data_IF_754856676857
#
_entry.id   IF_754856676857
#
_cell.length_a   1.000
_cell.length_b   1.000
_cell.length_c   1.000
_cell.angle_alpha   90.00
_cell.angle_beta   90.00
_cell.angle_gamma   90.00
#
_symmetry.space_group_name_H-M   'P 1'
#
loop_
_entity.id
_entity.type
_entity.pdbx_description
1 polymer ?
#
# COMPACT_ATOMS: atom_id res chain seq x y z
N UNK A 1 -37.67 -76.97 13.76
CA UNK A 1 -37.37 -75.57 14.94
C UNK A 1 -36.00 -75.53 14.24
N UNK A 2 -35.79 -73.97 13.68
CA UNK A 2 -34.73 -73.38 13.35
C UNK A 2 -34.59 -72.19 13.34
N UNK A 3 -33.78 -71.61 14.60
CA UNK A 3 -34.09 -69.99 14.52
C UNK A 3 -33.05 -69.53 14.15
N UNK A 4 -32.81 -68.69 13.26
CA UNK A 4 -32.17 -67.89 12.49
C UNK A 4 -31.99 -66.82 13.49
N UNK A 5 -30.23 -66.59 13.30
CA UNK A 5 -30.14 -65.00 14.01
C UNK A 5 -29.42 -64.49 13.28
N UNK A 6 -30.00 -62.98 12.93
CA UNK A 6 -29.37 -62.15 12.03
C UNK A 6 -28.51 -61.23 13.00
N UNK A 7 -27.08 -61.63 12.26
CA UNK A 7 -25.87 -61.18 12.88
C UNK A 7 -26.23 -59.24 12.11
N UNK A 8 -26.24 -58.04 12.76
CA UNK A 8 -26.51 -56.87 12.53
C UNK A 8 -24.97 -56.49 12.55
N UNK A 9 -24.38 -55.88 11.13
CA UNK A 9 -23.14 -55.80 11.65
C UNK A 9 -23.20 -54.18 11.47
N UNK A 10 -22.71 -53.52 12.53
CA UNK A 10 -22.54 -51.48 12.74
C UNK A 10 -21.11 -51.68 11.83
N UNK A 11 -21.02 -51.27 10.75
CA UNK A 11 -20.00 -50.08 9.95
C UNK A 11 -20.42 -49.26 10.91
N UNK A 12 -19.42 -48.59 11.70
CA UNK A 12 -18.79 -47.45 12.48
C UNK A 12 -17.68 -46.79 11.32
N UNK A 13 -18.44 -45.54 10.55
CA UNK A 13 -17.25 -44.68 9.30
C UNK A 13 -16.63 -44.49 10.49
N UNK A 14 -15.64 -44.11 10.24
CA UNK A 14 -14.30 -43.09 10.70
C UNK A 14 -14.23 -41.97 9.84
N UNK A 15 -15.09 -40.70 10.04
CA UNK A 15 -14.65 -39.53 9.88
C UNK A 15 -13.21 -39.01 10.20
N UNK A 16 -12.60 -39.36 9.45
CA UNK A 16 -11.28 -38.78 9.25
C UNK A 16 -11.57 -37.07 8.90
N UNK A 17 -11.25 -35.98 9.96
CA UNK A 17 -11.36 -34.91 10.00
C UNK A 17 -9.84 -34.55 9.71
N UNK A 18 -10.05 -34.35 8.82
CA UNK A 18 -8.20 -33.38 7.73
C UNK A 18 -8.55 -32.30 9.05
N UNK A 19 -7.62 -31.65 9.42
CA UNK A 19 -7.22 -30.41 10.21
C UNK A 19 -6.56 -30.20 9.09
N UNK A 20 -6.64 -29.30 8.35
CA UNK A 20 -5.53 -28.40 6.99
C UNK A 20 -5.35 -27.16 8.27
N UNK A 21 -3.86 -27.37 8.74
CA UNK A 21 -3.57 -26.30 9.38
C UNK A 21 -3.05 -25.74 8.08
N UNK A 22 -3.71 -24.01 8.31
CA UNK A 22 -3.44 -23.17 7.34
C UNK A 22 -1.90 -22.83 7.36
N UNK A 23 -1.02 -23.13 6.55
CA UNK A 23 0.23 -22.27 6.39
C UNK A 23 0.20 -21.33 6.09
N UNK A 24 0.03 -20.48 7.37
CA UNK A 24 0.36 -19.06 7.00
C UNK A 24 1.65 -18.59 5.89
N UNK A 25 1.93 -18.94 4.97
CA UNK A 25 2.66 -17.84 3.96
C UNK A 25 2.24 -16.72 4.06
N UNK A 26 3.80 -15.68 3.41
CA UNK A 26 2.81 -14.48 3.36
C UNK A 26 2.45 -14.57 2.34
N UNK A 27 1.01 -13.88 2.47
CA UNK A 27 -0.29 -13.53 1.60
C UNK A 27 -0.07 -12.52 0.76
N UNK A 28 0.28 -12.57 -0.42
CA UNK A 28 0.80 -11.75 -1.76
C UNK A 28 -0.44 -10.58 -1.16
N UNK A 29 0.51 -9.39 -0.76
CA UNK A 29 -0.25 -8.47 -0.36
C UNK A 29 -1.31 -7.91 -1.74
N UNK A 30 -2.58 -8.10 -1.43
CA UNK A 30 -3.16 -7.48 -2.54
C UNK A 30 -3.31 -6.39 -2.85
N UNK A 31 -2.74 -5.75 -4.00
CA UNK A 31 -2.90 -4.33 -4.85
C UNK A 31 -4.21 -3.55 -4.01
N UNK A 32 -3.82 -2.26 -3.66
CA UNK A 32 -4.89 -1.44 -3.05
C UNK A 32 -6.23 -0.95 -4.48
N UNK A 33 -7.32 -1.72 -4.17
CA UNK A 33 -8.28 -1.58 -5.38
C UNK A 33 -9.14 -0.27 -5.12
N UNK A 34 -8.68 1.10 -4.59
CA UNK A 34 -9.13 2.20 -4.83
C UNK A 34 -7.80 2.83 -4.53
N UNK A 35 -8.48 4.32 -4.87
CA UNK A 35 -7.39 5.55 -4.63
C UNK A 35 -7.08 6.00 -3.20
N UNK A 36 -7.46 5.72 -2.27
CA UNK A 36 -7.40 6.05 -0.67
C UNK A 36 -6.54 4.94 0.11
N UNK A 37 -6.35 3.60 -0.19
CA UNK A 37 -5.86 2.50 0.09
C UNK A 37 -4.50 2.74 -0.47
N UNK A 38 -4.06 3.21 -1.83
CA UNK A 38 -2.75 3.17 -2.54
C UNK A 38 -2.15 4.84 -1.82
N UNK A 39 -2.91 5.75 -1.88
CA UNK A 39 -2.35 6.71 -0.61
C UNK A 39 -1.84 6.06 0.21
N UNK A 40 -2.51 5.44 0.98
CA UNK A 40 -1.86 5.01 2.45
C UNK A 40 -0.93 4.26 2.32
N UNK A 41 -0.72 3.12 1.01
CA UNK A 41 0.52 2.75 0.91
C UNK A 41 2.06 3.62 0.90
N UNK A 42 1.41 4.25 -0.45
CA UNK A 42 2.47 5.08 -0.67
C UNK A 42 3.64 5.67 0.96
N UNK A 43 2.58 6.27 1.65
CA UNK A 43 2.48 7.19 2.82
C UNK A 43 3.24 6.18 4.13
N UNK A 44 3.07 4.59 3.87
CA UNK A 44 3.57 3.60 4.60
C UNK A 44 4.87 2.90 4.50
N UNK A 45 4.85 2.98 3.12
CA UNK A 45 6.34 3.10 2.55
C UNK A 45 7.13 4.31 2.81
N UNK A 46 6.86 5.34 2.76
CA UNK A 46 7.92 6.79 3.36
C UNK A 46 8.43 6.73 4.48
N UNK A 47 7.20 6.12 5.60
CA UNK A 47 7.57 6.50 7.29
C UNK A 47 8.42 4.60 7.54
N UNK A 48 8.14 4.19 6.56
CA UNK A 48 9.27 2.43 6.48
C UNK A 48 10.30 2.42 5.78
N UNK A 49 10.47 3.57 5.37
CA UNK A 49 11.57 3.70 4.76
C UNK A 49 12.01 2.56 3.29
N UNK A 50 11.08 2.39 2.48
CA UNK A 50 11.07 1.46 1.75
C UNK A 50 10.78 2.05 0.56
N UNK A 51 12.12 1.36 -0.33
CA UNK A 51 12.16 1.93 -1.62
C UNK A 51 11.94 1.44 -2.55
N UNK A 52 11.37 -0.25 -2.48
CA UNK A 52 10.60 -1.02 -3.40
C UNK A 52 9.41 -0.80 -3.02
N UNK A 53 8.60 -0.62 -2.34
CA UNK A 53 7.23 -0.75 -1.95
C UNK A 53 6.74 0.64 -2.44
N UNK A 54 7.93 1.85 -1.97
CA UNK A 54 7.78 3.31 -2.23
C UNK A 54 7.28 3.34 -4.43
N UNK A 55 8.27 2.47 -4.32
CA UNK A 55 8.59 2.24 -6.36
C UNK A 55 7.60 1.46 -7.48
N UNK A 56 6.61 0.91 -5.83
CA UNK A 56 5.80 0.14 -6.25
C UNK A 56 4.51 1.04 -6.26
N UNK A 57 4.34 1.99 -5.24
CA UNK A 57 2.54 2.81 -4.87
C UNK A 57 2.95 4.14 -5.95
N UNK A 58 4.69 4.44 -6.01
CA UNK A 58 4.70 5.59 -6.79
C UNK A 58 4.48 4.94 -8.59
N UNK A 59 3.63 6.26 -9.32
CA UNK A 59 3.21 5.92 -10.76
C UNK A 59 2.51 6.09 -11.59
N UNK A 60 2.20 5.69 -12.40
CA UNK A 60 1.40 6.73 -13.59
C UNK A 60 0.03 5.89 -14.13
N UNK A 61 -0.81 6.08 -14.89
CA UNK A 61 -2.21 5.25 -15.78
C UNK A 61 -0.95 4.03 -16.47
N UNK A 62 -0.04 4.03 -16.46
CA UNK A 62 0.59 2.94 -17.24
C UNK A 62 1.09 1.71 -16.38
N UNK A 63 1.74 1.94 -15.21
CA UNK A 63 1.87 1.24 -14.16
C UNK A 63 2.57 2.28 -13.19
N UNK A 64 3.49 1.27 -12.14
CA UNK A 64 4.93 1.59 -11.18
C UNK A 64 5.68 2.03 -11.69
N UNK A 65 6.26 3.37 -11.06
CA UNK A 65 7.83 3.83 -11.89
C UNK A 65 8.74 2.84 -11.97
N UNK A 66 8.93 1.95 -10.86
CA UNK A 66 10.08 1.18 -10.82
C UNK A 66 10.04 0.12 -11.93
N UNK A 67 8.90 -0.19 -12.65
CA UNK A 67 8.50 -1.00 -14.12
C UNK A 67 8.90 0.02 -14.94
N UNK A 68 8.83 1.36 -15.16
CA UNK A 68 9.44 2.19 -16.07
C UNK A 68 10.73 2.27 -16.39
N UNK A 69 11.09 1.31 -17.75
CA UNK A 69 12.61 1.42 -18.45
C UNK A 69 13.11 2.91 -18.81
N UNK A 70 11.90 4.27 -18.54
CA UNK A 70 12.76 5.33 -19.65
C UNK A 70 13.34 6.14 -18.36
N UNK A 71 13.16 5.44 -17.06
CA UNK A 71 13.85 5.39 -15.56
C UNK A 71 15.02 5.06 -15.36
N UNK A 72 16.47 5.19 -15.44
CA UNK A 72 17.47 4.65 -14.81
C UNK A 72 17.42 4.38 -13.49
N UNK A 73 17.84 3.04 -12.83
CA UNK A 73 17.72 2.62 -11.52
C UNK A 73 18.40 3.98 -10.49
N UNK A 74 19.37 4.33 -10.82
CA UNK A 74 20.23 5.35 -10.25
C UNK A 74 19.11 6.69 -9.91
N UNK A 75 18.53 6.89 -10.83
CA UNK A 75 17.74 8.00 -10.71
C UNK A 75 16.16 7.95 -10.26
N UNK A 76 16.02 6.92 -10.84
CA UNK A 76 14.27 6.20 -9.61
C UNK A 76 14.92 6.50 -8.21
N UNK A 77 16.09 6.04 -7.64
CA UNK A 77 16.57 5.31 -6.02
C UNK A 77 16.67 7.16 -5.62
N UNK A 78 17.02 8.14 -6.37
CA UNK A 78 17.39 10.16 -5.87
C UNK A 78 16.13 10.04 -6.07
N UNK A 79 15.25 10.01 -6.75
CA UNK A 79 13.73 10.74 -6.81
C UNK A 79 12.85 9.96 -5.67
N UNK A 80 13.08 9.00 -4.75
CA UNK A 80 12.60 8.08 -4.43
C UNK A 80 13.00 8.80 -2.64
N UNK A 81 14.17 8.36 -2.39
CA UNK A 81 14.90 9.10 -1.70
C UNK A 81 14.39 10.79 -1.17
N UNK A 82 14.43 11.78 -2.26
CA UNK A 82 13.66 12.97 -2.30
C UNK A 82 12.29 13.23 -1.54
N UNK A 83 11.05 11.74 -2.51
CA UNK A 83 10.27 11.52 -1.83
C UNK A 83 10.07 11.38 -0.62
N UNK A 84 10.96 9.97 -0.03
CA UNK A 84 11.17 9.82 1.38
C UNK A 84 11.47 11.22 2.25
N UNK A 85 12.34 12.42 1.91
CA UNK A 85 12.59 13.35 3.07
C UNK A 85 11.45 14.32 2.73
N UNK A 86 11.32 14.74 1.69
CA UNK A 86 9.27 15.77 1.60
C UNK A 86 8.49 15.27 2.01
N UNK A 87 8.64 13.53 2.12
CA UNK A 87 7.11 13.69 2.57
C UNK A 87 7.15 12.84 3.70
N UNK A 88 8.75 12.89 4.76
CA UNK A 88 8.47 11.93 5.97
C UNK A 88 7.65 13.01 6.73
N UNK A 89 7.54 12.14 7.96
CA UNK A 89 6.31 12.27 8.77
C UNK A 89 6.21 10.95 10.14
N UNK A 90 5.64 11.33 11.46
CA UNK A 90 5.16 10.48 12.26
C UNK A 90 3.97 9.95 11.96
N UNK A 91 2.40 11.24 11.48
CA UNK A 91 1.40 10.98 11.35
C UNK A 91 0.91 11.66 10.47
N UNK A 92 -0.13 11.08 9.67
CA UNK A 92 -1.18 12.12 8.79
C UNK A 92 -2.45 11.53 9.18
N UNK A 93 -3.28 13.04 8.58
CA UNK A 93 -5.08 12.70 8.61
C UNK A 93 -5.20 12.84 7.02
N UNK A 94 -5.91 12.38 6.29
CA UNK A 94 -6.18 12.51 5.06
C UNK A 94 -7.65 13.35 4.85
N UNK A 95 -7.67 14.35 4.75
CA UNK A 95 -9.03 15.21 4.40
C UNK A 95 -9.96 15.66 2.88
N UNK A 96 -10.12 16.23 2.45
CA UNK A 96 -10.62 16.41 1.27
C UNK A 96 -10.00 14.78 -0.11
N UNK A 97 -11.15 14.51 -0.65
CA UNK A 97 -10.97 13.22 -1.50
C UNK A 97 -12.45 13.56 -2.94
N UNK A 98 -11.73 14.21 -3.61
CA UNK A 98 -12.05 14.87 -4.76
C UNK A 98 -12.08 14.51 -6.38
N UNK A 99 -12.78 14.10 -7.41
CA UNK A 99 -12.53 13.51 -8.57
C UNK A 99 -12.28 14.57 -9.59
N UNK A 100 -11.13 14.82 -10.35
CA UNK A 100 -10.47 15.95 -10.80
C UNK A 100 -10.76 14.92 -12.41
N UNK A 101 -10.61 16.00 -13.14
CA UNK A 101 -10.45 15.78 -14.74
C UNK A 101 -8.88 14.69 -15.09
N UNK A 102 -9.70 13.73 -16.14
CA UNK A 102 -8.95 12.59 -16.36
C UNK A 102 -9.15 12.05 -15.93
N UNK A 103 -9.69 11.46 -14.51
CA UNK A 103 -10.30 10.48 -14.11
C UNK A 103 -9.43 10.11 -12.52
N UNK A 104 -8.63 11.18 -12.28
CA UNK A 104 -7.87 11.11 -11.48
C UNK A 104 -8.06 11.35 -10.10
N UNK A 105 -8.14 11.37 -8.93
CA UNK A 105 -8.34 12.03 -7.51
C UNK A 105 -7.27 12.73 -7.00
N UNK A 106 -7.76 13.94 -6.57
CA UNK A 106 -6.95 14.87 -5.64
C UNK A 106 -7.33 14.47 -4.05
N UNK A 107 -5.80 14.35 -3.18
CA UNK A 107 -6.51 14.00 -1.87
C UNK A 107 -5.69 15.22 -0.87
N UNK A 108 -6.64 15.86 -0.25
CA UNK A 108 -5.70 16.97 0.72
C UNK A 108 -5.06 15.79 2.03
N UNK A 109 -3.69 16.14 2.05
CA UNK A 109 -3.08 15.41 3.60
C UNK A 109 -2.53 16.08 4.22
N UNK A 110 -2.61 16.02 5.92
CA UNK A 110 -1.78 16.86 6.48
C UNK A 110 -0.45 15.86 6.97
N UNK A 111 -0.06 16.26 7.25
CA UNK A 111 1.56 15.54 7.69
C UNK A 111 2.03 15.93 8.73
N UNK A 112 2.34 15.09 9.61
CA UNK A 112 2.96 15.81 10.76
C UNK A 112 4.43 14.89 11.32
N UNK A 113 5.39 15.65 11.42
CA UNK A 113 6.64 15.64 12.18
C UNK A 113 6.70 16.18 12.94
N UNK A 114 7.23 15.45 14.35
CA UNK A 114 7.17 16.58 15.96
C UNK A 114 6.03 17.25 15.85
N UNK A 115 6.20 18.59 16.60
CA UNK A 115 5.75 19.62 16.37
C UNK A 115 5.10 20.16 14.96
N UNK A 116 5.57 19.65 14.11
CA UNK A 116 5.34 20.42 12.42
C UNK A 116 4.29 19.31 11.76
N UNK A 117 3.66 20.69 11.39
CA UNK A 117 2.19 19.97 10.54
C UNK A 117 2.35 20.61 9.39
N UNK A 118 2.12 20.18 8.26
CA UNK A 118 2.12 20.37 6.87
C UNK A 118 1.08 19.86 6.04
N UNK A 119 0.44 20.72 5.08
CA UNK A 119 -0.67 20.28 4.33
C UNK A 119 -0.45 20.32 2.57
N UNK A 120 -0.83 19.62 2.03
CA UNK A 120 -0.18 19.45 0.46
C UNK A 120 -1.41 18.32 0.01
N UNK A 121 -1.59 18.99 -1.52
CA UNK A 121 -2.35 17.27 -2.21
C UNK A 121 -1.64 16.42 -3.22
N UNK A 122 -2.10 15.20 -2.97
CA UNK A 122 -1.37 14.01 -3.67
C UNK A 122 -2.64 13.72 -4.39
N UNK A 123 -2.29 13.34 -6.02
CA UNK A 123 -2.61 13.39 -7.11
C UNK A 123 -2.63 11.88 -7.58
N UNK A 124 -3.99 10.97 -7.51
CA UNK A 124 -3.54 9.51 -7.48
C UNK A 124 -4.32 9.28 -9.28
N UNK A 125 -3.82 8.10 -9.50
CA UNK A 125 -4.51 7.92 -11.07
C UNK A 125 -4.61 6.16 -10.95
N UNK A 126 -5.77 5.83 -11.74
CA UNK A 126 -5.59 4.10 -11.99
C UNK A 126 -4.24 3.48 -13.48
N UNK A 127 -4.29 2.83 -12.56
CA UNK A 127 -3.54 2.18 -13.90
C UNK A 127 -3.65 0.98 -14.15
N UNK A 128 -3.57 0.39 -14.93
CA UNK A 128 -3.88 -1.23 -15.04
C UNK A 128 -4.27 -1.66 -14.50
N UNK A 129 -3.59 -2.17 -13.04
CA UNK A 129 -4.11 -3.19 -12.04
C UNK A 129 -4.28 -2.78 -10.71
N UNK A 130 -4.07 -1.08 -10.39
CA UNK A 130 -4.51 -0.82 -9.53
C UNK A 130 -4.00 0.68 -9.48
N UNK A 131 -4.46 1.56 -8.32
CA UNK A 131 -4.11 2.79 -7.99
C UNK A 131 -2.67 2.80 -7.88
N UNK A 132 -2.04 4.40 -8.08
CA UNK A 132 -0.94 4.62 -7.74
C UNK A 132 -0.87 5.95 -7.64
N UNK A 133 -0.19 6.57 -6.56
CA UNK A 133 0.51 8.03 -6.22
C UNK A 133 1.04 8.44 -7.57
N UNK A 134 0.58 9.46 -8.21
CA UNK A 134 1.49 9.92 -9.48
C UNK A 134 2.06 11.20 -8.99
N UNK A 135 1.77 12.26 -8.40
CA UNK A 135 2.21 12.90 -8.02
C UNK A 135 1.91 13.89 -6.53
N UNK A 136 2.29 14.82 -6.12
CA UNK A 136 1.90 15.53 -4.83
C UNK A 136 2.57 17.08 -4.53
N UNK A 137 2.47 17.74 -3.97
CA UNK A 137 3.03 19.21 -3.71
C UNK A 137 3.79 19.44 -2.98
N UNK A 138 5.01 19.13 -3.03
CA UNK A 138 6.56 19.43 -2.60
C UNK A 138 6.61 20.69 -1.88
N UNK A 139 6.17 21.71 -2.63
CA UNK A 139 6.73 23.12 -2.02
C UNK A 139 6.04 23.16 -0.50
N UNK A 140 4.89 22.68 -0.52
CA UNK A 140 3.96 22.89 0.73
C UNK A 140 4.90 22.19 1.99
N UNK A 141 5.53 20.86 1.91
CA UNK A 141 5.94 19.84 2.53
C UNK A 141 7.57 20.18 3.00
N UNK A 142 8.23 20.99 2.27
CA UNK A 142 10.08 21.17 2.32
C UNK A 142 10.67 21.26 3.19
N UNK A 143 9.80 21.53 4.10
CA UNK A 143 10.43 22.08 5.78
C UNK A 143 10.39 20.28 6.14
N UNK A 144 9.41 19.73 6.13
CA UNK A 144 9.49 18.45 6.34
C UNK A 144 10.82 17.66 6.36
N UNK A 145 11.88 18.07 5.06
CA UNK A 145 12.65 17.76 4.76
C UNK A 145 13.87 17.83 5.49
N UNK A 146 13.64 19.86 5.78
CA UNK A 146 14.63 20.25 6.51
C UNK A 146 15.08 19.62 7.59
N UNK A 147 16.94 19.56 7.64
CA UNK A 147 17.68 19.03 9.10
C UNK A 147 17.42 20.00 10.36
N UNK A 148 16.58 19.53 11.13
CA UNK A 148 16.37 20.11 12.49
C UNK A 148 18.13 20.75 13.01
N UNK A 149 17.85 22.15 13.18
CA UNK A 149 19.11 23.20 13.24
C UNK A 149 19.41 22.70 14.48
N UNK A 150 20.79 22.18 14.95
CA UNK A 150 20.72 22.46 16.78
C UNK A 150 20.67 23.55 17.07
N UNK A 151 19.94 23.51 18.31
CA UNK A 151 19.87 24.99 19.42
C UNK A 151 20.96 24.96 19.90
#
# INVERSE_FOLDING_TARGET
>A
MRKLFIGLLLLAACKTTSTVVPTSGPTPATAPSGARPALDEFLAAIRAKDLQALGGAWGDNTGAIRDNKRISRDELEKRELLLMCYFNHDSYKVGDDIAVAGGERRMTVSLTKGTLTRTTDFFLVSGPTRWYVRTAGMEAVRDLCAKKSPS
#
